data_IF_215197351824
#
_entry.id   IF_215197351824
#
_cell.length_a   1.000
_cell.length_b   1.000
_cell.length_c   1.000
_cell.angle_alpha   90.00
_cell.angle_beta   90.00
_cell.angle_gamma   90.00
#
_symmetry.space_group_name_H-M   'P 1'
#
loop_
_entity.id
_entity.type
_entity.pdbx_description
1 polymer ?
#
# COMPACT_ATOMS: atom_id res chain seq x y z
N UNK A 1 7.26 -48.09 28.80
CA UNK A 1 6.44 -47.68 27.84
C UNK A 1 6.24 -46.06 27.30
N UNK A 2 7.97 -45.82 27.62
CA UNK A 2 8.50 -45.00 27.62
C UNK A 2 9.72 -44.00 26.03
N UNK A 3 9.79 -44.55 25.33
CA UNK A 3 10.98 -44.23 24.54
C UNK A 3 10.20 -43.91 22.96
N UNK A 4 9.33 -43.04 22.73
CA UNK A 4 9.19 -42.67 21.58
C UNK A 4 9.11 -41.03 21.48
N UNK A 5 9.00 -40.15 22.28
CA UNK A 5 9.76 -39.07 22.12
C UNK A 5 10.88 -38.34 22.00
N UNK A 6 12.48 -38.80 21.40
CA UNK A 6 13.43 -38.57 21.12
C UNK A 6 14.49 -37.94 20.10
N UNK A 7 13.49 -38.72 19.09
CA UNK A 7 14.38 -39.28 17.54
C UNK A 7 13.61 -38.35 16.92
N UNK A 8 12.81 -37.23 16.35
CA UNK A 8 12.09 -36.68 15.80
C UNK A 8 12.20 -34.96 15.97
N UNK A 9 13.14 -34.69 16.66
CA UNK A 9 13.29 -32.99 16.89
C UNK A 9 14.65 -32.90 15.56
N UNK A 10 15.45 -33.71 15.09
CA UNK A 10 16.56 -33.27 14.48
C UNK A 10 16.50 -32.50 12.87
N UNK A 11 15.14 -32.69 12.51
CA UNK A 11 15.31 -32.48 11.16
C UNK A 11 14.20 -31.20 10.94
N UNK A 12 14.23 -30.27 12.03
CA UNK A 12 13.71 -28.94 11.10
C UNK A 12 14.61 -27.94 10.57
N UNK A 13 14.13 -27.66 9.17
CA UNK A 13 14.82 -27.18 8.41
C UNK A 13 15.12 -25.28 9.21
N UNK A 14 17.28 -26.01 10.37
CA UNK A 14 17.17 -24.32 10.20
C UNK A 14 17.37 -23.13 9.36
N UNK A 15 15.98 -22.17 9.93
CA UNK A 15 15.70 -20.69 9.38
C UNK A 15 16.94 -20.19 9.58
N UNK A 16 18.23 -20.37 9.43
CA UNK A 16 19.36 -19.43 9.39
C UNK A 16 19.31 -18.00 9.62
N UNK A 17 19.31 -17.36 10.59
CA UNK A 17 18.52 -16.52 11.36
C UNK A 17 20.04 -15.45 10.92
N UNK A 18 20.57 -15.55 10.28
CA UNK A 18 21.10 -14.26 9.67
C UNK A 18 20.39 -13.16 8.97
N UNK A 19 20.39 -12.21 9.12
CA UNK A 19 19.46 -10.96 8.67
C UNK A 19 20.35 -10.96 6.61
N UNK A 20 20.02 -11.49 6.13
CA UNK A 20 20.41 -11.70 5.00
C UNK A 20 20.19 -10.23 4.64
N UNK A 21 21.59 -9.68 3.88
CA UNK A 21 21.28 -7.87 3.81
C UNK A 21 20.74 -7.68 2.69
N UNK A 22 19.47 -7.24 2.55
CA UNK A 22 18.86 -6.88 1.14
C UNK A 22 20.07 -6.47 0.18
N UNK A 23 19.81 -7.11 -0.87
CA UNK A 23 20.62 -6.33 -2.17
C UNK A 23 20.38 -4.75 -2.57
N UNK A 24 21.55 -3.66 -2.40
CA UNK A 24 21.68 -2.71 -2.89
C UNK A 24 20.24 -2.29 -3.81
N UNK A 25 20.56 -3.12 -5.39
CA UNK A 25 19.38 -2.94 -6.06
C UNK A 25 17.95 -2.89 -5.20
N UNK A 26 17.59 -3.89 -4.59
CA UNK A 26 16.14 -4.32 -4.45
C UNK A 26 16.05 -2.63 -3.25
N UNK A 27 16.87 -2.14 -2.97
CA UNK A 27 16.44 -1.19 -2.00
C UNK A 27 16.50 0.25 -2.56
N UNK A 28 16.97 -0.07 -3.61
CA UNK A 28 16.89 1.24 -4.63
C UNK A 28 15.63 1.13 -5.44
N UNK A 29 15.27 -0.09 -6.01
CA UNK A 29 14.01 -0.37 -6.70
C UNK A 29 12.82 -0.40 -6.12
N UNK A 30 13.08 -0.71 -4.27
CA UNK A 30 11.88 -0.16 -3.67
C UNK A 30 11.72 1.78 -3.23
N UNK A 31 12.96 2.11 -2.86
CA UNK A 31 12.83 4.00 -2.71
C UNK A 31 12.36 4.39 -4.25
N UNK A 32 12.68 3.79 -5.60
CA UNK A 32 12.04 3.71 -6.51
C UNK A 32 10.43 3.97 -6.70
N UNK A 33 10.06 3.24 -6.13
CA UNK A 33 8.50 2.68 -6.46
C UNK A 33 7.73 3.26 -5.29
N UNK A 34 8.69 3.62 -4.37
CA UNK A 34 7.29 4.30 -3.27
C UNK A 34 7.34 6.08 -3.34
N UNK A 35 8.52 6.63 -4.16
CA UNK A 35 8.88 8.04 -4.71
C UNK A 35 7.19 8.55 -5.07
N UNK A 36 6.06 8.01 -5.72
CA UNK A 36 5.19 8.16 -6.33
C UNK A 36 4.29 8.19 -5.50
N UNK A 37 3.85 7.28 -4.60
CA UNK A 37 2.69 7.61 -3.46
C UNK A 37 2.97 8.76 -2.60
N UNK A 38 4.58 8.76 -2.21
CA UNK A 38 4.89 9.59 -1.50
C UNK A 38 4.58 11.31 -2.26
N UNK A 39 5.15 11.84 -3.21
CA UNK A 39 5.05 12.76 -3.89
C UNK A 39 3.66 13.08 -3.54
N UNK A 40 2.74 12.26 -4.28
CA UNK A 40 1.41 12.47 -4.11
C UNK A 40 0.78 12.90 -2.79
N UNK A 41 0.88 12.02 -2.04
CA UNK A 41 0.45 12.30 -0.43
C UNK A 41 1.54 13.42 -0.13
N UNK A 42 2.53 13.76 -0.04
CA UNK A 42 3.16 14.98 0.46
C UNK A 42 2.35 16.45 -0.56
N UNK A 43 1.94 16.32 -1.75
CA UNK A 43 1.05 17.75 -2.71
C UNK A 43 0.44 17.96 -2.18
N UNK A 44 -0.61 16.55 -1.58
CA UNK A 44 -2.02 16.72 -1.38
C UNK A 44 -2.17 17.19 0.04
N UNK A 45 -1.20 17.42 1.02
CA UNK A 45 -0.66 17.56 2.59
C UNK A 45 -0.62 19.55 2.40
N UNK A 46 0.17 19.76 1.52
CA UNK A 46 0.45 21.24 0.54
C UNK A 46 -0.59 21.78 0.70
N UNK A 47 -0.92 21.44 -0.52
CA UNK A 47 -1.58 22.23 -1.86
C UNK A 47 -3.19 22.03 -1.86
N UNK A 48 -3.67 20.84 -1.36
CA UNK A 48 -5.25 21.09 -0.91
C UNK A 48 -6.18 21.87 0.11
N UNK A 49 -5.67 22.20 1.32
CA UNK A 49 -6.07 23.11 1.65
C UNK A 49 -5.40 24.65 1.02
N UNK A 50 -4.91 25.38 0.57
CA UNK A 50 -4.58 26.17 -0.18
C UNK A 50 -5.76 26.35 -1.27
N UNK A 51 -5.68 25.14 -2.50
CA UNK A 51 -6.78 25.06 -3.23
C UNK A 51 -8.14 24.99 -2.85
N UNK A 52 -9.16 24.56 -1.90
CA UNK A 52 -9.94 25.10 -1.26
C UNK A 52 -10.31 26.21 -1.00
N UNK A 53 -9.64 26.75 -0.20
CA UNK A 53 -9.69 28.10 -0.02
C UNK A 53 -9.67 29.27 -0.95
N UNK A 54 -8.19 29.08 -1.87
CA UNK A 54 -8.10 30.39 -3.01
C UNK A 54 -8.63 30.18 -4.33
N UNK A 55 -8.74 28.94 -4.92
CA UNK A 55 -9.07 28.59 -5.86
C UNK A 55 -10.72 28.41 -5.85
N UNK A 56 -11.19 27.41 -4.98
CA UNK A 56 -12.64 27.28 -4.70
C UNK A 56 -13.51 27.94 -4.20
N UNK A 57 -12.64 29.06 -3.46
CA UNK A 57 -13.17 30.04 -2.77
C UNK A 57 -14.04 29.67 -1.24
N UNK A 58 -13.96 28.68 -0.63
CA UNK A 58 -14.79 28.38 0.57
C UNK A 58 -13.42 28.63 1.66
N UNK A 59 -14.39 28.95 2.66
CA UNK A 59 -14.23 29.11 3.93
C UNK A 59 -13.20 28.53 4.82
N UNK A 60 -12.22 28.72 5.48
CA UNK A 60 -11.35 28.16 6.26
C UNK A 60 -12.07 27.07 6.90
N UNK A 61 -12.93 27.69 7.89
CA UNK A 61 -13.35 26.44 8.54
C UNK A 61 -14.24 25.49 7.78
N UNK A 62 -14.73 25.71 6.30
CA UNK A 62 -15.41 24.12 5.78
C UNK A 62 -13.98 23.93 5.11
N UNK A 63 -12.98 24.11 4.60
CA UNK A 63 -12.28 23.56 3.91
C UNK A 63 -11.32 22.93 4.87
N UNK A 64 -11.11 23.06 6.20
CA UNK A 64 -10.89 22.22 7.34
C UNK A 64 -11.28 20.89 7.63
N UNK A 65 -12.73 21.35 7.80
CA UNK A 65 -14.07 20.20 7.92
C UNK A 65 -13.76 19.26 6.82
N UNK A 66 -13.79 19.28 5.63
CA UNK A 66 -13.35 18.74 4.42
C UNK A 66 -12.36 17.93 4.11
N UNK A 67 -11.46 18.40 5.12
CA UNK A 67 -9.88 17.81 5.18
C UNK A 67 -9.75 16.77 6.25
N UNK A 68 -10.91 17.33 7.25
CA UNK A 68 -10.81 16.56 8.41
C UNK A 68 -11.90 15.29 7.94
N UNK A 69 -12.42 15.08 7.20
CA UNK A 69 -13.60 14.25 6.58
C UNK A 69 -12.62 13.34 6.19
N UNK A 70 -11.60 13.82 5.03
CA UNK A 70 -10.97 12.80 4.09
C UNK A 70 -9.97 11.93 4.71
N UNK A 71 -9.82 12.69 5.81
CA UNK A 71 -8.32 11.92 6.73
C UNK A 71 -9.38 11.21 7.56
N UNK A 72 -10.46 11.02 8.31
CA UNK A 72 -11.29 10.07 8.47
C UNK A 72 -11.33 9.26 7.85
N UNK A 73 -12.11 8.80 6.63
CA UNK A 73 -12.18 8.70 5.35
C UNK A 73 -10.80 7.70 5.24
N UNK A 74 -9.84 8.30 5.20
CA UNK A 74 -8.22 7.34 4.36
C UNK A 74 -7.97 6.69 5.77
N UNK A 75 -8.21 7.22 6.95
CA UNK A 75 -7.54 6.57 8.84
C UNK A 75 -8.69 4.79 8.66
N UNK A 76 -10.27 5.17 8.48
CA UNK A 76 -11.24 3.71 7.90
C UNK A 76 -10.47 3.08 6.96
N UNK A 77 -10.11 3.07 5.61
CA UNK A 77 -9.86 2.60 4.48
C UNK A 77 -8.60 1.98 4.52
N UNK A 78 -7.33 2.91 5.52
CA UNK A 78 -5.81 2.54 5.28
C UNK A 78 -5.91 0.59 5.89
N UNK A 79 -6.61 0.30 6.99
CA UNK A 79 -6.35 -0.65 7.85
C UNK A 79 -7.68 -1.96 6.81
N UNK A 80 -8.69 -1.08 6.22
CA UNK A 80 -9.66 -2.04 5.47
C UNK A 80 -9.06 -2.72 4.64
N UNK A 81 -7.93 -2.06 3.88
CA UNK A 81 -6.94 -2.40 2.68
C UNK A 81 -6.08 -3.50 3.19
N UNK A 82 -5.35 -3.38 4.49
CA UNK A 82 -4.49 -3.21 4.86
C UNK A 82 -4.58 -5.30 5.70
N UNK A 83 -6.30 -5.01 5.88
CA UNK A 83 -6.64 -6.40 6.59
C UNK A 83 -7.05 -7.20 5.60
N UNK A 84 -7.53 -6.68 4.80
CA UNK A 84 -8.17 -7.25 3.58
C UNK A 84 -6.63 -7.68 2.23
N UNK A 85 -5.45 -7.43 2.53
CA UNK A 85 -4.42 -7.70 1.63
C UNK A 85 -3.23 -8.10 2.64
N UNK A 86 -3.57 -8.53 3.93
CA UNK A 86 -2.89 -9.44 4.53
C UNK A 86 -3.62 -10.72 4.83
N UNK A 87 -4.89 -10.70 4.61
CA UNK A 87 -5.67 -11.84 4.42
C UNK A 87 -5.34 -12.77 3.08
N UNK A 88 -5.34 -12.06 1.88
CA UNK A 88 -4.94 -12.70 0.50
C UNK A 88 -3.76 -13.33 0.65
N UNK A 89 -4.21 -15.12 0.88
CA UNK A 89 -3.19 -16.13 0.49
C UNK A 89 -3.15 -16.38 -1.33
N UNK A 90 -2.38 -15.42 -2.17
CA UNK A 90 -2.24 -16.09 -3.11
C UNK A 90 -1.02 -16.62 -3.66
N UNK A 91 -0.93 -17.34 -4.43
CA UNK A 91 0.72 -18.52 -4.82
C UNK A 91 1.65 -17.67 -5.83
N UNK A 92 1.17 -16.68 -5.60
CA UNK A 92 2.25 -15.30 -6.36
C UNK A 92 3.06 -14.45 -5.40
N UNK A 93 2.48 -14.35 -4.19
CA UNK A 93 2.61 -13.67 -3.44
C UNK A 93 1.91 -12.44 -2.66
N UNK A 94 1.77 -11.94 -1.33
CA UNK A 94 0.58 -11.27 -0.92
C UNK A 94 0.41 -10.13 -1.47
N UNK A 95 1.54 -9.63 -2.18
CA UNK A 95 1.22 -8.12 -2.73
C UNK A 95 1.27 -7.80 -4.56
N UNK A 96 1.18 -8.77 -4.81
CA UNK A 96 0.67 -8.59 -6.73
C UNK A 96 -0.67 -8.71 -7.07
N UNK A 97 -1.23 -9.68 -6.65
CA UNK A 97 -2.52 -9.65 -6.56
C UNK A 97 -3.23 -7.88 -6.25
N UNK A 98 -2.74 -7.66 -5.47
CA UNK A 98 -3.36 -6.06 -5.15
C UNK A 98 -2.69 -4.86 -6.27
N UNK A 99 -1.58 -4.92 -6.36
CA UNK A 99 -1.33 -4.86 -7.74
C UNK A 99 -2.00 -4.60 -8.84
N UNK A 100 -2.00 -5.82 -9.46
CA UNK A 100 -2.62 -6.19 -10.45
C UNK A 100 -3.93 -5.65 -10.60
N UNK A 101 -4.85 -6.00 -9.64
CA UNK A 101 -6.13 -5.30 -9.13
C UNK A 101 -6.32 -3.93 -9.43
N UNK A 102 -5.44 -3.22 -9.17
CA UNK A 102 -5.56 -1.52 -9.21
C UNK A 102 -5.01 -1.46 -10.68
N UNK A 103 -3.85 -2.05 -11.27
CA UNK A 103 -3.34 -1.25 -12.35
C UNK A 103 -4.19 -1.95 -13.36
N UNK A 104 -4.58 -3.31 -13.37
CA UNK A 104 -5.79 -3.89 -14.47
C UNK A 104 -6.94 -2.76 -14.83
N UNK A 105 -7.69 -2.64 -13.45
CA UNK A 105 -8.97 -1.83 -14.05
C UNK A 105 -8.80 -0.50 -14.36
N UNK A 106 -7.49 -0.20 -13.87
CA UNK A 106 -6.93 1.38 -13.44
C UNK A 106 -6.80 1.33 -15.39
N UNK A 107 -5.53 0.74 -16.13
CA UNK A 107 -5.45 0.61 -17.05
C UNK A 107 -6.44 0.27 -18.35
N UNK A 108 -7.37 -0.69 -17.84
CA UNK A 108 -8.21 -0.68 -19.00
C UNK A 108 -9.09 0.67 -19.30
N UNK A 109 -9.58 1.25 -18.19
CA UNK A 109 -10.22 2.69 -18.01
C UNK A 109 -9.49 3.54 -18.40
N UNK A 110 -8.43 3.65 -18.56
CA UNK A 110 -7.25 4.77 -19.03
C UNK A 110 -7.25 4.48 -20.68
N UNK A 111 -7.07 3.64 -21.04
CA UNK A 111 -7.40 2.98 -22.35
C UNK A 111 -8.77 3.12 -23.40
N UNK A 112 -9.72 3.15 -22.10
CA UNK A 112 -11.17 3.09 -22.75
C UNK A 112 -11.42 4.52 -23.12
N UNK A 113 -10.82 5.40 -21.83
CA UNK A 113 -11.12 6.87 -21.67
C UNK A 113 -10.24 7.52 -23.25
N UNK A 114 -9.41 7.12 -23.69
CA UNK A 114 -9.00 7.23 -25.13
C UNK A 114 -9.79 6.78 -26.39
N UNK A 115 -10.88 5.71 -26.22
CA UNK A 115 -11.43 5.15 -27.09
C UNK A 115 -13.28 5.98 -27.31
N UNK A 116 -13.25 6.44 -26.28
CA UNK A 116 -14.18 7.26 -26.04
C UNK A 116 -14.28 8.42 -27.11
N UNK A 117 -14.96 8.64 -27.80
CA UNK A 117 -14.70 9.66 -29.13
C UNK A 117 -15.16 10.97 -28.64
#
# INVERSE_FOLDING_TARGET
MSDVSSSDASNRPQVSGGLEKLNFTTKLAYGAGDMGPAMTANLLVFYLLPFLTNVAGLPAGLAGSILMIGKISDAINDPMVGIMSDRTRSSWGRRIPWMLFGAIPFGVLFFLQWIVP
#
